data_IF_447250723709
#
_entry.id   IF_447250723709
#
_cell.length_a   1.000
_cell.length_b   1.000
_cell.length_c   1.000
_cell.angle_alpha   90.00
_cell.angle_beta   90.00
_cell.angle_gamma   90.00
#
_symmetry.space_group_name_H-M   'P 1'
#
loop_
_entity.id
_entity.type
_entity.pdbx_description
1 polymer ?
#
# COMPACT_ATOMS: atom_id res chain seq x y z
N UNK A 1 -9.24 -58.75 -50.07
CA UNK A 1 -10.66 -58.47 -48.98
C UNK A 1 -11.10 -57.54 -48.26
N UNK A 2 -12.39 -57.29 -48.51
CA UNK A 2 -13.57 -56.35 -47.99
C UNK A 2 -12.64 -54.41 -48.02
N UNK A 3 -13.02 -53.81 -49.30
CA UNK A 3 -14.39 -53.65 -49.15
C UNK A 3 -14.85 -52.83 -48.41
N UNK A 4 -16.25 -51.64 -48.70
CA UNK A 4 -16.77 -50.34 -48.56
C UNK A 4 -16.04 -49.68 -47.23
N UNK A 5 -16.54 -48.24 -47.69
CA UNK A 5 -17.82 -47.65 -48.32
C UNK A 5 -18.06 -45.83 -48.35
N UNK A 6 -17.88 -45.13 -48.98
CA UNK A 6 -18.41 -43.44 -48.44
C UNK A 6 -20.05 -44.10 -49.13
N UNK A 7 -21.05 -42.92 -48.33
CA UNK A 7 -21.83 -42.34 -49.09
C UNK A 7 -21.49 -40.83 -48.87
N UNK A 8 -22.17 -39.80 -49.60
CA UNK A 8 -22.53 -38.51 -49.61
C UNK A 8 -24.37 -38.34 -49.07
N UNK A 9 -24.96 -37.67 -48.44
CA UNK A 9 -25.91 -37.34 -48.76
C UNK A 9 -26.26 -35.47 -48.14
N UNK A 10 -26.77 -34.68 -48.76
CA UNK A 10 -26.34 -33.53 -48.70
C UNK A 10 -28.46 -32.96 -48.49
N UNK A 11 -28.86 -32.24 -47.66
CA UNK A 11 -30.01 -30.96 -47.25
C UNK A 11 -29.73 -30.70 -46.08
N UNK A 12 -29.65 -28.99 -46.37
CA UNK A 12 -30.39 -27.90 -46.81
C UNK A 12 -31.75 -28.18 -45.85
N UNK A 13 -32.32 -26.72 -45.03
CA UNK A 13 -32.49 -25.72 -45.18
C UNK A 13 -33.46 -25.25 -43.92
N UNK A 14 -33.82 -24.11 -42.99
CA UNK A 14 -32.43 -23.14 -42.94
C UNK A 14 -33.07 -22.21 -41.80
N UNK A 15 -32.61 -21.43 -40.60
CA UNK A 15 -32.99 -20.26 -39.95
C UNK A 15 -32.09 -20.01 -39.61
N UNK A 16 -31.95 -17.95 -39.76
CA UNK A 16 -30.68 -17.22 -39.82
C UNK A 16 -30.81 -16.32 -38.34
N UNK A 17 -29.15 -15.98 -38.02
CA UNK A 17 -28.34 -14.64 -37.27
C UNK A 17 -29.26 -14.25 -36.38
N UNK A 18 -28.63 -13.92 -35.30
CA UNK A 18 -27.69 -12.49 -34.96
C UNK A 18 -26.89 -13.06 -33.75
N UNK A 19 -25.84 -12.16 -33.70
CA UNK A 19 -25.04 -11.10 -33.32
C UNK A 19 -24.87 -11.26 -31.80
N UNK A 20 -24.00 -11.18 -31.06
CA UNK A 20 -22.14 -11.10 -31.24
C UNK A 20 -21.50 -11.30 -30.14
N UNK A 21 -20.43 -11.78 -29.85
CA UNK A 21 -19.47 -11.54 -29.22
C UNK A 21 -18.99 -12.42 -27.95
N UNK A 22 -18.52 -13.65 -27.98
CA UNK A 22 -17.75 -14.80 -27.06
C UNK A 22 -16.83 -14.81 -26.71
N UNK A 23 -15.89 -14.57 -26.25
CA UNK A 23 -14.42 -14.91 -25.93
C UNK A 23 -13.78 -16.33 -26.24
N UNK A 24 -12.78 -15.32 -27.06
CA UNK A 24 -11.87 -16.46 -27.39
C UNK A 24 -10.46 -17.03 -25.97
N UNK A 25 -10.80 -18.28 -25.56
CA UNK A 25 -10.34 -19.04 -24.49
C UNK A 25 -8.76 -18.70 -24.66
N UNK A 26 -8.10 -18.18 -24.02
CA UNK A 26 -6.16 -18.60 -23.45
C UNK A 26 -6.76 -20.51 -23.50
N UNK A 27 -5.90 -21.33 -24.17
CA UNK A 27 -6.36 -22.48 -23.24
C UNK A 27 -4.70 -23.18 -23.08
N UNK A 28 -4.68 -22.49 -21.31
CA UNK A 28 -3.00 -23.31 -20.79
C UNK A 28 -3.79 -24.26 -19.46
N UNK A 29 -3.31 -25.37 -19.83
CA UNK A 29 -3.64 -26.30 -19.00
C UNK A 29 -2.21 -27.00 -17.87
N UNK A 30 -2.49 -26.14 -16.92
CA UNK A 30 -2.20 -26.40 -15.46
C UNK A 30 -2.73 -26.39 -14.58
N UNK A 31 -3.61 -26.98 -13.41
CA UNK A 31 -3.75 -26.75 -12.75
C UNK A 31 -3.17 -26.02 -11.59
N UNK A 32 -3.24 -24.47 -11.12
CA UNK A 32 -3.06 -23.65 -10.45
C UNK A 32 -4.26 -23.03 -9.86
N UNK A 33 -4.64 -22.24 -8.23
CA UNK A 33 -5.65 -21.64 -8.38
C UNK A 33 -5.43 -20.39 -8.56
N UNK A 34 -6.10 -19.15 -9.41
CA UNK A 34 -5.78 -18.08 -9.60
C UNK A 34 -7.01 -16.91 -8.91
N UNK A 35 -6.32 -16.26 -8.04
CA UNK A 35 -7.43 -15.67 -7.62
C UNK A 35 -7.55 -14.26 -7.89
N UNK A 36 -8.56 -13.74 -8.92
CA UNK A 36 -8.85 -12.68 -9.93
C UNK A 36 -9.32 -11.48 -8.94
N UNK A 37 -8.85 -10.60 -8.19
CA UNK A 37 -9.15 -9.70 -7.91
C UNK A 37 -9.75 -8.58 -8.58
N UNK A 38 -10.95 -8.14 -9.33
CA UNK A 38 -11.74 -7.63 -9.81
C UNK A 38 -12.01 -5.91 -8.51
N UNK A 39 -12.01 -4.50 -8.97
CA UNK A 39 -12.39 -3.74 -7.79
C UNK A 39 -13.87 -3.60 -8.44
N UNK A 40 -14.86 -3.76 -7.26
CA UNK A 40 -16.14 -3.33 -7.39
C UNK A 40 -16.31 -2.02 -6.80
N UNK A 41 -16.69 -1.21 -8.14
CA UNK A 41 -17.09 0.02 -7.70
C UNK A 41 -18.05 0.24 -6.71
N UNK A 42 -18.29 1.12 -5.83
CA UNK A 42 -19.52 1.52 -4.99
C UNK A 42 -19.38 2.53 -4.81
N UNK A 43 -20.67 3.68 -5.85
CA UNK A 43 -21.05 4.82 -5.91
C UNK A 43 -22.30 5.08 -4.81
N UNK A 44 -22.43 6.40 -3.77
CA UNK A 44 -23.40 6.84 -3.92
C UNK A 44 -23.80 6.36 -2.51
N UNK A 45 -23.63 7.02 -1.30
CA UNK A 45 -24.82 6.91 -0.37
C UNK A 45 -25.08 8.16 -0.11
N UNK A 46 -26.17 8.99 -0.18
CA UNK A 46 -26.95 10.42 0.27
C UNK A 46 -27.07 10.59 1.40
N UNK A 47 -26.93 11.25 2.34
CA UNK A 47 -28.01 11.76 3.15
C UNK A 47 -29.57 11.39 3.05
N UNK A 48 -30.20 11.29 3.78
CA UNK A 48 -31.96 11.70 4.24
C UNK A 48 -32.05 10.85 5.52
N UNK A 49 -32.75 12.27 6.30
CA UNK A 49 -33.33 11.66 7.55
C UNK A 49 -34.73 11.34 7.38
N UNK A 50 -35.10 10.94 8.60
CA UNK A 50 -36.57 10.69 9.34
C UNK A 50 -36.06 9.70 10.58
N UNK A 51 -36.99 10.36 11.39
CA UNK A 51 -38.11 11.41 12.07
C UNK A 51 -39.41 10.06 11.84
N UNK A 52 -39.04 9.75 13.25
CA UNK A 52 -40.35 9.28 13.53
C UNK A 52 -40.62 8.65 14.90
N UNK A 53 -41.39 9.54 15.56
CA UNK A 53 -41.57 9.44 16.74
C UNK A 53 -42.75 8.03 17.00
N UNK A 54 -42.92 7.78 18.12
CA UNK A 54 -44.15 6.57 18.91
C UNK A 54 -44.41 7.03 20.17
N UNK A 55 -45.46 7.60 20.94
CA UNK A 55 -45.71 7.65 21.84
C UNK A 55 -46.08 6.70 22.74
N UNK A 56 -46.01 6.69 24.03
CA UNK A 56 -47.12 6.19 25.12
C UNK A 56 -47.96 4.53 24.85
N UNK A 57 -47.43 3.75 25.56
CA UNK A 57 -48.75 3.63 26.51
C UNK A 57 -48.64 2.57 27.63
N UNK A 58 -48.72 3.28 29.08
CA UNK A 58 -48.88 2.59 30.38
C UNK A 58 -49.67 1.22 30.46
N UNK A 59 -48.89 0.50 31.49
CA UNK A 59 -49.92 0.05 32.85
C UNK A 59 -49.34 -0.77 33.68
N UNK A 60 -50.30 -0.51 34.92
CA UNK A 60 -49.12 -0.58 36.45
C UNK A 60 -50.16 -2.37 36.94
N UNK A 61 -48.77 -2.98 37.30
CA UNK A 61 -49.03 -3.54 38.15
C UNK A 61 -47.83 -4.67 38.70
N UNK A 62 -47.58 -4.92 40.26
CA UNK A 62 -48.47 -4.53 41.58
C UNK A 62 -47.57 -6.03 41.99
N UNK A 63 -46.84 -6.82 42.99
CA UNK A 63 -46.76 -7.20 43.45
C UNK A 63 -45.18 -7.90 44.43
N UNK A 64 -45.31 -7.35 45.87
CA UNK A 64 -44.24 -8.05 46.72
C UNK A 64 -44.15 -9.17 47.11
N UNK A 65 -42.74 -9.31 47.31
CA UNK A 65 -41.99 -11.14 47.47
C UNK A 65 -40.88 -11.09 48.24
N UNK A 66 -40.71 -11.12 49.17
CA UNK A 66 -39.29 -10.92 49.99
C UNK A 66 -39.09 -12.65 50.30
N UNK A 67 -37.62 -13.15 49.49
CA UNK A 67 -36.94 -13.98 50.29
C UNK A 67 -35.74 -13.35 50.40
N UNK A 68 -35.21 -14.22 51.39
CA UNK A 68 -33.46 -13.83 52.03
C UNK A 68 -32.50 -14.69 51.86
N UNK A 69 -31.35 -14.38 51.70
CA UNK A 69 -29.83 -15.45 52.02
C UNK A 69 -29.93 -16.15 50.37
N UNK A 70 -28.40 -16.30 50.13
CA UNK A 70 -27.31 -16.06 50.83
C UNK A 70 -26.58 -15.08 50.17
N UNK A 71 -25.40 -14.66 51.25
CA UNK A 71 -24.07 -13.63 50.37
C UNK A 71 -22.47 -14.35 50.15
N UNK A 72 -22.59 -13.97 48.90
CA UNK A 72 -20.94 -14.05 48.31
C UNK A 72 -20.10 -12.74 48.78
N UNK A 73 -18.94 -13.07 49.54
CA UNK A 73 -18.23 -12.10 49.60
C UNK A 73 -17.62 -11.23 48.52
N UNK A 74 -18.42 -10.41 48.78
CA UNK A 74 -18.02 -9.14 47.44
C UNK A 74 -17.38 -8.19 48.14
N UNK A 75 -15.37 -9.02 47.85
CA UNK A 75 -14.48 -8.41 48.42
C UNK A 75 -15.05 -6.49 48.01
N UNK A 76 -15.00 -5.82 49.14
CA UNK A 76 -15.18 -4.30 49.03
C UNK A 76 -13.65 -3.79 48.57
N UNK A 77 -13.48 -3.64 47.06
CA UNK A 77 -12.51 -2.57 46.91
C UNK A 77 -12.20 -1.59 47.72
N UNK A 78 -11.22 -1.35 48.11
CA UNK A 78 -11.38 0.34 48.94
C UNK A 78 -11.27 1.21 47.61
N UNK A 79 -12.54 1.64 48.00
CA UNK A 79 -12.64 3.03 46.66
C UNK A 79 -12.00 4.08 47.48
N UNK A 80 -10.14 4.22 46.87
CA UNK A 80 -9.91 5.14 46.99
C UNK A 80 -10.49 6.58 47.12
N UNK A 81 -11.34 7.41 48.18
CA UNK A 81 -11.75 8.59 48.44
C UNK A 81 -10.30 9.67 47.82
N UNK A 82 -10.39 9.81 46.33
CA UNK A 82 -9.21 11.00 46.45
C UNK A 82 -9.55 12.59 46.96
N UNK A 83 -9.40 12.68 48.09
CA UNK A 83 -10.17 13.74 48.83
C UNK A 83 -9.20 14.71 49.01
N UNK A 84 -9.05 16.04 48.37
CA UNK A 84 -8.50 17.05 49.02
C UNK A 84 -7.48 18.25 47.82
N UNK A 85 -8.15 18.83 46.77
CA UNK A 85 -7.22 19.19 45.75
C UNK A 85 -7.59 20.97 45.70
N UNK A 86 -7.34 21.70 46.54
CA UNK A 86 -7.94 23.08 46.54
C UNK A 86 -8.78 23.61 46.18
N UNK A 87 -9.24 24.85 46.62
CA UNK A 87 -10.05 25.90 46.33
C UNK A 87 -10.49 26.05 45.07
N UNK A 88 -12.15 25.88 44.51
CA UNK A 88 -13.11 26.61 43.83
C UNK A 88 -12.01 26.71 42.09
N UNK A 89 -12.13 25.50 41.83
CA UNK A 89 -11.13 25.14 40.89
C UNK A 89 -11.48 25.28 39.21
N UNK A 90 -10.61 26.07 38.72
CA UNK A 90 -10.25 25.83 37.38
C UNK A 90 -11.45 24.61 36.73
N UNK A 91 -11.46 24.82 35.74
CA UNK A 91 -12.70 23.43 34.93
C UNK A 91 -11.24 23.30 34.19
N UNK A 92 -10.18 21.95 34.96
CA UNK A 92 -9.64 21.41 33.90
C UNK A 92 -9.93 20.47 32.65
N UNK A 93 -10.21 21.15 31.64
CA UNK A 93 -10.24 21.11 30.52
C UNK A 93 -9.32 19.20 30.37
N UNK A 94 -10.19 18.45 29.73
CA UNK A 94 -9.38 17.12 29.34
C UNK A 94 -8.00 17.50 28.64
N UNK A 95 -8.01 18.15 27.76
CA UNK A 95 -6.75 19.14 26.81
C UNK A 95 -5.27 19.35 27.87
N UNK A 96 -5.84 19.75 29.10
CA UNK A 96 -4.67 20.00 29.41
C UNK A 96 -4.01 19.08 30.57
N UNK A 97 -4.09 18.48 30.44
CA UNK A 97 -3.36 16.74 30.87
C UNK A 97 -2.43 16.52 29.89
N UNK A 98 -1.23 16.20 30.36
CA UNK A 98 -0.24 15.41 29.98
C UNK A 98 -0.14 14.98 28.79
N UNK A 99 0.65 14.70 27.91
CA UNK A 99 0.55 13.88 26.68
C UNK A 99 0.88 12.11 27.31
N UNK A 100 1.37 11.76 27.84
CA UNK A 100 1.59 10.34 28.70
C UNK A 100 0.60 10.03 29.45
N UNK A 101 -0.15 11.01 30.03
CA UNK A 101 -1.79 10.61 30.67
C UNK A 101 -2.68 10.65 29.49
N UNK A 102 -3.21 11.71 28.67
CA UNK A 102 -3.63 11.18 27.58
C UNK A 102 -3.54 10.02 26.79
N UNK A 103 -2.44 9.79 26.29
CA UNK A 103 -2.00 8.63 25.54
C UNK A 103 -2.68 7.30 26.22
N UNK A 104 -2.27 7.23 27.45
CA UNK A 104 -3.31 6.05 28.36
C UNK A 104 -4.82 5.82 28.16
N UNK A 105 -5.14 6.95 28.88
CA UNK A 105 -6.69 7.05 28.51
C UNK A 105 -7.12 6.80 27.44
N UNK A 106 -6.12 7.35 26.10
CA UNK A 106 -6.94 6.50 24.59
C UNK A 106 -6.71 5.37 24.52
N UNK A 107 -5.52 4.88 25.18
CA UNK A 107 -5.32 3.16 24.72
C UNK A 107 -6.32 2.87 25.76
N UNK A 108 -7.70 3.32 26.52
CA UNK A 108 -8.65 2.81 27.32
C UNK A 108 -9.76 2.88 26.31
N UNK A 109 -10.03 3.44 25.30
CA UNK A 109 -11.07 3.30 24.56
C UNK A 109 -11.05 2.71 23.29
N UNK A 110 -12.07 2.30 23.07
CA UNK A 110 -12.48 1.65 21.79
C UNK A 110 -12.06 1.83 20.88
N UNK A 111 -11.39 1.55 19.65
CA UNK A 111 -10.86 1.79 18.50
C UNK A 111 -11.80 2.15 17.62
N UNK A 112 -13.34 1.82 17.60
CA UNK A 112 -14.64 2.21 17.34
C UNK A 112 -14.33 3.97 17.06
N UNK A 113 -14.25 4.51 18.22
CA UNK A 113 -14.71 5.57 18.40
C UNK A 113 -12.91 6.74 18.30
N UNK A 114 -11.91 6.14 18.00
CA UNK A 114 -10.83 6.72 17.86
C UNK A 114 -10.97 8.14 16.78
N UNK A 115 -11.70 7.72 15.42
CA UNK A 115 -11.72 8.79 14.55
C UNK A 115 -12.83 10.08 15.42
N UNK A 116 -13.30 9.97 15.72
CA UNK A 116 -14.36 10.75 16.94
C UNK A 116 -14.10 11.86 17.40
N UNK A 117 -12.84 11.49 18.45
CA UNK A 117 -11.84 11.60 19.36
C UNK A 117 -11.04 12.87 18.29
N UNK A 118 -10.11 11.86 17.35
CA UNK A 118 -9.61 12.49 16.50
C UNK A 118 -9.75 14.23 15.68
N UNK A 119 -11.01 13.91 15.46
CA UNK A 119 -12.27 15.29 14.74
C UNK A 119 -12.52 16.49 15.79
N UNK A 120 -11.83 16.06 17.28
CA UNK A 120 -12.53 16.80 17.98
C UNK A 120 -11.56 18.47 18.10
N UNK A 121 -10.23 17.67 18.39
CA UNK A 121 -9.48 18.85 18.44
C UNK A 121 -8.19 18.66 17.77
N UNK A 122 -7.14 20.00 17.46
CA UNK A 122 -5.98 19.31 16.96
C UNK A 122 -5.17 18.31 18.25
N UNK A 123 -5.20 19.08 19.04
CA UNK A 123 -4.60 17.85 20.44
C UNK A 123 -5.05 16.82 20.74
N UNK A 124 -6.15 16.34 20.44
CA UNK A 124 -6.49 15.17 20.17
C UNK A 124 -6.29 14.05 19.43
N UNK A 125 -6.14 15.04 18.14
CA UNK A 125 -5.81 14.33 17.24
C UNK A 125 -4.20 13.83 17.02
N UNK A 126 -3.99 14.40 17.72
CA UNK A 126 -2.13 14.26 17.74
C UNK A 126 -1.89 13.42 18.68
N UNK A 127 -2.64 13.56 20.27
CA UNK A 127 -2.80 11.90 20.87
C UNK A 127 -3.01 11.02 20.52
N UNK A 128 -4.10 10.48 19.69
CA UNK A 128 -4.60 9.18 18.90
C UNK A 128 -3.30 9.54 17.62
N UNK A 129 -2.96 10.24 17.06
CA UNK A 129 -1.86 9.84 16.26
C UNK A 129 -0.74 8.99 16.91
N UNK A 130 -0.29 9.35 17.80
CA UNK A 130 1.05 9.54 18.96
C UNK A 130 0.86 7.63 19.53
N UNK A 131 -0.72 7.49 20.10
CA UNK A 131 -0.99 6.04 20.20
C UNK A 131 -0.78 5.19 18.99
N UNK A 132 -0.76 5.28 18.47
CA UNK A 132 -1.21 4.81 16.81
C UNK A 132 0.30 4.63 16.47
N UNK A 133 0.62 5.50 16.66
CA UNK A 133 2.40 5.30 16.08
C UNK A 133 3.01 4.52 17.12
N UNK A 134 3.23 4.53 19.04
CA UNK A 134 3.71 3.53 19.24
C UNK A 134 3.07 2.16 19.59
N UNK A 135 1.56 1.99 19.31
CA UNK A 135 0.97 0.62 19.26
C UNK A 135 1.97 0.31 17.94
N UNK A 136 2.02 0.31 16.45
CA UNK A 136 2.32 0.05 15.74
C UNK A 136 4.04 -0.07 15.58
N UNK A 137 4.54 0.26 16.54
CA UNK A 137 6.12 0.45 16.55
C UNK A 137 6.32 -0.37 17.53
N UNK A 138 5.47 -0.90 18.67
CA UNK A 138 5.10 -2.03 19.69
C UNK A 138 5.16 -3.14 19.11
N UNK A 139 4.26 -3.33 17.96
CA UNK A 139 3.89 -4.32 17.32
C UNK A 139 4.54 -4.71 16.23
N UNK A 140 5.40 -3.90 15.99
CA UNK A 140 6.08 -4.46 15.09
C UNK A 140 7.56 -4.87 15.30
N UNK A 141 8.09 -4.10 16.70
CA UNK A 141 9.02 -4.61 17.41
C UNK A 141 8.81 -6.40 17.84
N UNK A 142 7.41 -6.54 18.68
CA UNK A 142 7.30 -7.94 18.91
C UNK A 142 6.94 -9.04 17.82
N UNK A 143 6.64 -8.66 16.67
CA UNK A 143 6.75 -9.58 15.58
C UNK A 143 7.95 -9.94 15.22
N UNK A 144 8.67 -8.68 15.33
CA UNK A 144 10.04 -9.50 14.43
C UNK A 144 11.05 -10.17 15.58
N UNK A 145 11.20 -9.41 16.76
CA UNK A 145 11.62 -10.61 18.20
C UNK A 145 10.94 -11.72 17.91
N UNK A 146 9.66 -12.06 17.49
CA UNK A 146 9.32 -13.32 17.84
C UNK A 146 9.20 -14.75 16.61
N UNK A 147 8.72 -13.88 15.57
CA UNK A 147 9.12 -14.71 13.91
C UNK A 147 9.20 -13.43 13.06
N UNK A 148 10.63 -13.11 12.91
CA UNK A 148 10.64 -12.97 11.41
C UNK A 148 10.28 -12.78 9.90
N UNK A 149 10.19 -14.31 9.80
CA UNK A 149 9.33 -14.67 8.23
C UNK A 149 8.00 -14.67 8.82
N UNK A 150 7.30 -14.72 10.04
CA UNK A 150 5.76 -14.43 9.91
C UNK A 150 5.32 -13.76 9.10
N UNK A 151 3.71 -13.89 8.51
CA UNK A 151 3.13 -13.05 7.90
C UNK A 151 3.01 -11.81 8.54
N UNK A 152 2.64 -11.49 9.88
CA UNK A 152 2.37 -10.50 10.66
C UNK A 152 3.78 -10.00 10.80
N UNK A 153 5.04 -10.21 10.64
CA UNK A 153 6.21 -9.57 10.91
C UNK A 153 6.33 -8.88 9.44
N UNK A 154 6.25 -9.75 8.76
CA UNK A 154 5.84 -9.47 7.22
C UNK A 154 5.33 -7.85 6.76
N UNK A 155 4.21 -8.20 7.45
CA UNK A 155 3.18 -6.93 6.81
C UNK A 155 3.65 -5.80 7.66
N UNK A 156 4.17 -5.63 8.93
CA UNK A 156 4.00 -4.43 9.41
C UNK A 156 5.51 -4.07 8.95
N UNK A 157 6.46 -5.01 8.67
CA UNK A 157 7.68 -4.50 7.80
C UNK A 157 7.39 -4.05 6.44
N UNK A 158 6.72 -4.62 5.79
CA UNK A 158 6.06 -3.81 4.38
C UNK A 158 5.62 -2.71 4.33
N UNK A 159 4.36 -2.21 5.26
CA UNK A 159 3.75 -1.37 6.06
C UNK A 159 4.82 -0.20 5.93
N UNK A 160 5.40 -0.36 7.07
CA UNK A 160 7.12 0.59 7.50
C UNK A 160 7.49 0.86 6.63
N UNK A 161 8.30 0.14 5.69
CA UNK A 161 8.74 0.81 4.52
C UNK A 161 7.93 1.26 2.95
N UNK A 162 7.21 1.00 2.95
CA UNK A 162 6.41 1.75 2.22
C UNK A 162 6.00 3.14 2.43
N UNK A 163 5.71 3.50 3.77
CA UNK A 163 5.17 5.40 4.53
C UNK A 163 6.13 5.63 4.84
N UNK A 164 7.66 5.26 5.74
CA UNK A 164 8.73 5.31 6.51
C UNK A 164 9.01 7.06 5.59
N UNK A 165 9.19 6.82 4.23
CA UNK A 165 9.97 8.22 3.43
C UNK A 165 8.90 9.31 3.53
N UNK A 166 7.47 9.10 3.34
CA UNK A 166 6.57 9.69 3.83
C UNK A 166 5.90 10.37 4.79
N UNK A 167 6.14 9.80 5.80
CA UNK A 167 6.08 9.95 7.74
C UNK A 167 7.62 10.60 7.71
N UNK A 168 8.40 10.29 7.71
CA UNK A 168 9.61 11.31 7.55
C UNK A 168 9.54 12.90 6.77
N UNK A 169 8.60 13.00 5.88
CA UNK A 169 8.51 14.05 5.03
C UNK A 169 7.76 14.90 6.17
N UNK A 170 6.59 14.60 6.92
CA UNK A 170 5.48 15.20 7.56
C UNK A 170 4.30 14.64 7.26
N UNK A 171 4.08 13.20 6.68
CA UNK A 171 2.92 12.79 6.73
C UNK A 171 2.68 11.64 7.90
N UNK A 172 3.11 11.90 9.13
CA UNK A 172 2.38 10.89 10.10
C UNK A 172 0.92 10.85 10.74
N UNK A 173 0.46 12.16 10.59
CA UNK A 173 -1.18 12.22 10.87
C UNK A 173 -2.03 11.40 9.34
N UNK A 174 -1.48 11.58 8.28
CA UNK A 174 -2.04 10.94 7.28
C UNK A 174 -2.07 9.23 7.47
N UNK A 175 -0.53 9.08 7.67
CA UNK A 175 -0.56 7.85 8.08
C UNK A 175 -1.62 7.13 9.07
N UNK A 176 -1.75 7.76 10.45
CA UNK A 176 -2.22 6.94 11.56
C UNK A 176 -4.11 6.99 11.12
N UNK A 177 -4.18 8.21 10.07
CA UNK A 177 -5.59 8.16 9.94
C UNK A 177 -5.81 6.74 8.88
N UNK A 178 -5.19 6.60 8.09
CA UNK A 178 -5.28 5.37 7.22
C UNK A 178 -4.90 4.16 8.18
N UNK A 179 -4.40 4.27 8.82
CA UNK A 179 -3.75 3.14 9.72
C UNK A 179 -5.03 2.50 10.95
N UNK A 180 -5.33 3.40 11.26
CA UNK A 180 -7.13 3.90 12.15
C UNK A 180 -7.88 2.66 11.60
N UNK A 181 -7.91 2.95 10.20
CA UNK A 181 -9.28 2.08 9.36
C UNK A 181 -8.81 0.52 9.59
N UNK A 182 -7.60 0.36 8.81
CA UNK A 182 -6.76 -0.94 9.32
C UNK A 182 -7.21 -1.66 10.60
N UNK A 183 -6.37 -0.73 11.56
CA UNK A 183 -7.13 -1.61 13.18
C UNK A 183 -8.40 -2.04 13.63
N UNK A 184 -9.54 -1.12 12.81
CA UNK A 184 -11.04 -1.56 12.66
C UNK A 184 -11.27 -2.43 12.26
N UNK A 185 -10.80 -2.82 11.37
CA UNK A 185 -11.19 -3.91 10.33
C UNK A 185 -10.82 -5.43 10.85
N UNK A 186 -9.62 -5.12 11.63
CA UNK A 186 -8.47 -6.36 12.45
C UNK A 186 -8.72 -6.21 13.56
N UNK A 187 -9.79 -5.60 14.33
CA UNK A 187 -10.32 -5.53 15.54
C UNK A 187 -9.66 -6.74 15.95
N UNK A 188 -10.17 -8.23 16.63
CA UNK A 188 -9.73 -9.54 16.94
C UNK A 188 -7.69 -9.47 17.07
N UNK A 189 -7.31 -8.77 16.33
CA UNK A 189 -5.93 -9.30 16.37
C UNK A 189 -5.54 -7.65 15.59
N UNK A 190 -5.36 -6.84 16.13
CA UNK A 190 -4.85 -5.52 15.81
C UNK A 190 -3.44 -5.47 15.03
N UNK A 191 -3.04 -4.84 14.23
CA UNK A 191 -1.90 -5.02 13.37
C UNK A 191 -1.53 -6.61 12.90
N UNK A 192 -2.84 -7.21 12.52
CA UNK A 192 -2.25 -8.47 11.50
C UNK A 192 -3.21 -7.98 10.34
N UNK A 193 -2.88 -7.60 9.55
CA UNK A 193 -3.56 -7.02 8.49
C UNK A 193 -3.86 -8.73 7.67
N UNK A 194 -4.97 -9.08 6.65
CA UNK A 194 -4.86 -9.96 5.67
C UNK A 194 -4.55 -8.49 4.61
N UNK A 195 -3.86 -9.69 3.40
CA UNK A 195 -2.98 -8.92 2.54
C UNK A 195 -3.81 -8.22 1.76
N UNK A 196 -5.48 -8.24 1.41
CA UNK A 196 -6.12 -7.12 0.71
C UNK A 196 -6.57 -5.94 1.70
N UNK A 197 -6.37 -6.21 3.29
CA UNK A 197 -6.33 -4.68 4.02
C UNK A 197 -4.85 -4.23 3.82
N UNK A 198 -3.87 -4.73 3.69
CA UNK A 198 -2.41 -3.79 3.27
C UNK A 198 -2.49 -2.96 2.35
N UNK A 199 -3.30 -3.55 0.91
CA UNK A 199 -3.37 -2.97 -0.11
C UNK A 199 -4.19 -1.81 -0.03
N UNK A 200 -5.77 -1.90 0.66
CA UNK A 200 -6.76 -0.58 0.82
C UNK A 200 -5.77 0.05 1.31
N UNK A 201 -5.58 -0.19 2.84
CA UNK A 201 -4.43 0.97 3.61
C UNK A 201 -3.20 1.63 2.36
N UNK A 202 -2.42 0.47 1.55
CA UNK A 202 -1.32 1.77 0.31
C UNK A 202 -2.19 2.70 -0.45
N UNK A 203 -3.29 2.04 -0.85
CA UNK A 203 -3.98 2.97 -2.07
C UNK A 203 -4.45 4.23 -1.31
N UNK A 204 -5.37 4.43 -0.07
CA UNK A 204 -5.82 5.52 0.64
C UNK A 204 -5.16 5.84 0.90
N UNK A 205 -3.51 5.32 1.69
CA UNK A 205 -1.99 6.52 1.84
C UNK A 205 -1.87 6.66 0.43
N UNK A 206 -1.01 6.56 -0.18
CA UNK A 206 -1.07 7.22 -1.30
C UNK A 206 -2.00 8.06 -2.56
N UNK A 207 -3.16 7.58 -2.50
CA UNK A 207 -4.03 8.89 -2.93
C UNK A 207 -4.62 10.02 -1.79
N UNK A 208 -4.36 9.99 -0.27
CA UNK A 208 -4.02 10.80 0.02
C UNK A 208 -2.92 11.82 0.17
N UNK A 209 -2.01 11.59 -0.22
CA UNK A 209 -0.17 11.72 -0.56
C UNK A 209 -0.28 13.15 -1.81
N UNK A 210 -1.66 12.40 -3.17
CA UNK A 210 -1.51 12.46 -4.32
C UNK A 210 -2.57 13.83 -4.03
N UNK A 211 -3.69 13.68 -3.12
CA UNK A 211 -4.55 14.85 -3.17
C UNK A 211 -3.51 16.33 -2.47
N UNK A 212 -2.93 15.71 -1.54
CA UNK A 212 -1.91 16.60 -1.20
C UNK A 212 -0.82 17.33 -1.40
N UNK A 213 0.12 16.60 -2.66
CA UNK A 213 1.08 17.05 -3.18
C UNK A 213 0.69 16.93 -4.70
N UNK A 214 0.22 16.29 -5.02
CA UNK A 214 -0.47 16.11 -6.75
C UNK A 214 0.82 16.05 -7.71
N UNK A 215 0.92 16.00 -8.69
CA UNK A 215 2.24 15.18 -9.79
C UNK A 215 3.67 16.63 -9.42
N UNK A 216 4.10 16.64 -8.02
CA UNK A 216 5.16 17.21 -8.00
C UNK A 216 6.33 17.04 -7.84
N UNK A 217 7.56 17.45 -8.29
CA UNK A 217 8.81 16.87 -8.25
C UNK A 217 9.68 16.46 -6.82
N UNK A 218 8.22 17.17 -5.32
CA UNK A 218 8.04 16.52 -3.98
C UNK A 218 7.62 14.98 -4.25
N UNK A 219 6.75 15.07 -4.63
CA UNK A 219 5.69 13.41 -4.74
C UNK A 219 6.85 12.47 -5.39
N UNK A 220 7.41 13.28 -6.42
CA UNK A 220 7.88 12.01 -7.20
C UNK A 220 9.63 11.75 -6.11
N UNK A 221 10.47 12.57 -5.52
CA UNK A 221 11.19 12.43 -4.84
C UNK A 221 11.23 11.25 -3.73
N UNK A 222 9.75 11.62 -3.02
CA UNK A 222 9.43 10.24 -2.15
C UNK A 222 9.10 9.23 -2.51
N UNK A 223 8.57 9.14 -3.63
CA UNK A 223 8.01 7.86 -4.72
C UNK A 223 9.52 7.25 -4.91
N UNK A 224 10.56 7.54 -5.45
CA UNK A 224 11.73 6.90 -5.68
C UNK A 224 12.64 6.44 -4.66
N UNK A 225 12.72 7.26 -3.31
CA UNK A 225 12.88 7.09 -2.23
C UNK A 225 12.74 5.91 -1.64
N UNK A 226 10.90 5.83 -1.68
CA UNK A 226 10.33 4.73 -1.28
C UNK A 226 10.51 3.63 -2.21
N UNK A 227 10.45 3.46 -3.33
CA UNK A 227 10.91 2.73 -4.07
C UNK A 227 12.35 1.80 -4.35
N UNK A 228 13.57 2.78 -4.12
CA UNK A 228 14.99 2.76 -3.47
C UNK A 228 14.68 1.85 -2.57
N UNK A 229 14.22 2.32 -1.52
CA UNK A 229 13.90 1.44 -0.03
C UNK A 229 13.41 0.24 -0.11
N UNK A 230 12.40 -0.44 -0.69
CA UNK A 230 11.36 -1.65 -1.40
C UNK A 230 12.91 -2.32 -2.17
N UNK A 231 13.27 -1.55 -3.11
CA UNK A 231 14.08 -2.50 -3.90
C UNK A 231 15.40 -3.19 -2.76
N UNK A 232 15.93 -2.36 -2.41
CA UNK A 232 16.84 -2.69 -1.11
C UNK A 232 16.42 -3.79 0.08
N UNK A 233 15.18 -3.72 0.14
CA UNK A 233 14.72 -5.12 1.42
C UNK A 233 14.45 -6.00 0.69
N UNK A 234 14.64 -6.25 -0.32
CA UNK A 234 14.62 -7.63 -0.80
C UNK A 234 15.75 -8.41 -0.29
N UNK A 235 15.56 -9.52 0.46
CA UNK A 235 16.99 -10.88 0.45
C UNK A 235 17.37 -10.99 -1.15
N UNK A 236 17.65 -10.82 -2.12
CA UNK A 236 18.27 -11.02 -3.18
C UNK A 236 18.63 -9.86 -3.87
N UNK A 237 18.24 -8.53 -3.14
CA UNK A 237 19.13 -7.39 -3.55
C UNK A 237 20.28 -7.52 -3.95
N UNK A 238 20.64 -7.37 -4.88
CA UNK A 238 22.35 -7.00 -5.77
C UNK A 238 22.50 -5.62 -6.76
N UNK A 239 23.16 -4.80 -6.29
CA UNK A 239 23.55 -3.46 -7.47
C UNK A 239 24.76 -4.68 -8.28
N UNK A 240 24.33 -4.31 -9.89
CA UNK A 240 25.55 -5.09 -10.70
C UNK A 240 26.07 -4.17 -11.78
N UNK A 241 25.71 -3.10 -11.49
CA UNK A 241 26.40 -1.64 -11.48
C UNK A 241 25.75 -0.34 -11.15
N UNK A 242 26.65 0.87 -10.71
CA UNK A 242 26.50 2.10 -10.55
C UNK A 242 27.66 3.19 -10.99
N UNK A 243 27.42 3.95 -11.93
CA UNK A 243 27.64 4.81 -12.58
C UNK A 243 27.31 6.07 -12.50
N UNK A 244 28.29 7.08 -12.34
CA UNK A 244 27.94 8.49 -11.74
C UNK A 244 28.41 9.26 -12.53
N UNK A 245 27.62 10.02 -13.60
CA UNK A 245 28.08 11.04 -14.64
C UNK A 245 27.89 12.79 -13.65
N UNK A 246 28.17 13.67 -14.67
CA UNK A 246 28.23 14.86 -14.18
C UNK A 246 27.16 15.35 -13.78
N UNK A 247 25.61 14.95 -14.23
CA UNK A 247 24.37 15.50 -13.88
C UNK A 247 23.70 14.51 -13.70
N UNK A 248 24.20 13.00 -13.93
CA UNK A 248 23.26 11.63 -13.71
C UNK A 248 23.64 10.65 -12.97
N UNK A 249 23.09 10.24 -12.41
CA UNK A 249 23.61 8.81 -11.84
C UNK A 249 22.68 7.87 -12.17
N UNK A 250 23.20 6.64 -12.77
CA UNK A 250 22.84 5.43 -13.55
C UNK A 250 23.46 3.99 -12.58
N UNK A 251 22.40 3.24 -12.68
CA UNK A 251 22.11 2.16 -11.79
C UNK A 251 21.48 0.98 -12.02
N UNK A 252 22.38 -0.25 -11.89
CA UNK A 252 21.64 -1.80 -12.32
C UNK A 252 21.25 -2.66 -10.66
N UNK A 253 20.10 -2.91 -10.52
CA UNK A 253 19.91 -3.70 -9.84
C UNK A 253 19.49 -5.14 -10.32
N UNK A 254 19.67 -6.20 -9.63
CA UNK A 254 19.14 -7.54 -10.08
C UNK A 254 18.27 -8.15 -8.53
N UNK A 255 17.03 -8.54 -8.79
CA UNK A 255 16.01 -9.26 -8.12
C UNK A 255 15.96 -10.47 -8.64
N UNK A 256 16.26 -11.52 -7.79
CA UNK A 256 15.52 -13.17 -7.64
C UNK A 256 14.57 -13.46 -7.00
N UNK A 257 13.77 -14.51 -7.94
CA UNK A 257 12.46 -14.91 -7.06
C UNK A 257 10.82 -14.06 -7.71
N UNK A 258 11.56 -12.64 -8.19
CA UNK A 258 10.73 -11.73 -8.53
C UNK A 258 10.07 -11.90 -9.99
N UNK A 259 9.43 -11.89 -10.23
CA UNK A 259 8.92 -11.54 -11.93
C UNK A 259 8.10 -10.83 -12.01
N UNK A 260 7.70 -9.89 -13.09
CA UNK A 260 6.63 -8.29 -12.92
C UNK A 260 6.96 -8.13 -14.93
N UNK A 261 5.94 -8.17 -14.93
CA UNK A 261 5.59 -7.46 -16.55
C UNK A 261 3.82 -6.81 -16.71
N UNK A 262 4.15 -6.26 -17.86
CA UNK A 262 2.37 -5.56 -18.07
C UNK A 262 1.86 -5.58 -19.78
N UNK A 263 0.63 -5.66 -19.66
CA UNK A 263 0.42 -5.41 -20.60
C UNK A 263 -0.50 -4.36 -20.98
N UNK A 264 0.21 -3.20 -22.05
CA UNK A 264 -1.42 -1.70 -22.32
C UNK A 264 -2.44 -2.63 -23.26
N UNK A 265 -3.46 -2.76 -22.82
CA UNK A 265 -4.89 -3.46 -22.97
C UNK A 265 -5.28 -2.63 -23.99
N UNK A 266 -4.64 -0.61 -23.91
CA UNK A 266 -5.33 0.10 -25.10
C UNK A 266 -4.06 0.42 -26.34
N UNK A 267 -4.88 0.66 -27.37
CA UNK A 267 -4.83 0.99 -28.94
C UNK A 267 -4.41 2.71 -28.47
N UNK A 268 -5.19 3.32 -27.55
CA UNK A 268 -5.16 4.74 -28.02
C UNK A 268 -3.69 5.26 -26.96
N UNK A 269 -3.33 5.82 -28.28
CA UNK A 269 -1.74 6.73 -27.81
C UNK A 269 -2.20 8.33 -27.46
N UNK A 270 -3.21 7.91 -26.66
CA UNK A 270 -3.86 9.35 -25.99
C UNK A 270 -2.94 9.45 -24.49
N UNK A 271 -2.03 10.34 -23.95
CA UNK A 271 -1.19 10.37 -22.93
C UNK A 271 -1.64 11.58 -22.09
N UNK A 272 -3.10 11.28 -21.59
CA UNK A 272 -4.20 12.08 -21.09
C UNK A 272 -4.89 11.76 -19.79
N UNK A 273 -3.95 10.54 -19.25
CA UNK A 273 -4.49 10.17 -18.15
C UNK A 273 -3.27 10.01 -17.27
N UNK A 274 -2.81 10.90 -16.25
CA UNK A 274 -1.68 10.36 -15.48
C UNK A 274 -1.32 9.05 -14.89
N UNK A 275 -0.63 8.22 -15.55
CA UNK A 275 -0.58 7.17 -15.03
C UNK A 275 -0.41 6.25 -13.41
N UNK A 276 -0.97 6.12 -12.69
CA UNK A 276 -0.93 5.99 -11.06
C UNK A 276 -0.08 4.93 -11.31
N UNK A 277 1.61 5.34 -10.99
CA UNK A 277 2.93 4.70 -10.92
C UNK A 277 2.99 4.24 -9.35
N UNK A 278 1.90 4.82 -8.53
CA UNK A 278 1.93 3.96 -6.97
C UNK A 278 1.53 2.76 -7.52
N UNK A 279 0.62 2.30 -8.03
CA UNK A 279 0.49 0.88 -8.20
C UNK A 279 1.87 0.00 -8.23
N UNK A 280 3.11 0.76 -8.68
CA UNK A 280 4.35 -0.09 -8.91
C UNK A 280 4.71 -0.35 -7.12
N UNK A 281 4.85 0.56 -6.63
CA UNK A 281 5.02 0.74 -5.22
C UNK A 281 4.00 -0.08 -4.08
N UNK A 282 3.06 -0.36 -4.74
CA UNK A 282 1.76 -1.32 -3.99
C UNK A 282 2.40 -2.97 -4.65
N UNK A 283 2.76 -3.03 -6.07
CA UNK A 283 3.14 -3.95 -6.39
C UNK A 283 4.51 -4.68 -5.97
N UNK A 284 5.53 -3.80 -5.53
CA UNK A 284 6.85 -3.84 -5.00
C UNK A 284 6.26 -4.49 -3.71
N UNK A 285 5.79 -3.38 -3.00
CA UNK A 285 5.12 -4.32 -1.30
C UNK A 285 4.73 -5.57 -1.45
N UNK A 286 3.78 -5.85 -2.30
CA UNK A 286 2.94 -6.94 -2.27
C UNK A 286 4.26 -8.19 -2.38
N UNK A 287 5.35 -8.11 -3.02
CA UNK A 287 6.18 -8.77 -3.68
C UNK A 287 7.28 -9.23 -2.64
N UNK A 288 7.85 -7.85 -1.75
CA UNK A 288 8.30 -7.83 -0.81
C UNK A 288 7.47 -8.84 0.47
N UNK A 289 6.23 -8.80 0.36
CA UNK A 289 5.30 -9.10 1.68
C UNK A 289 5.94 -11.01 1.54
N UNK A 290 5.22 -11.36 0.31
CA UNK A 290 6.20 -12.91 -0.04
C UNK A 290 7.30 -13.24 0.38
N UNK A 291 8.06 -12.33 -0.31
CA UNK A 291 9.81 -12.88 0.19
C UNK A 291 9.56 -13.50 1.56
N UNK A 292 9.20 -12.05 2.62
CA UNK A 292 9.69 -12.18 4.02
C UNK A 292 8.78 -13.13 4.60
N UNK A 293 7.63 -13.53 4.13
CA UNK A 293 7.10 -14.67 4.46
C UNK A 293 7.03 -16.07 3.75
N UNK A 294 8.30 -16.02 2.66
CA UNK A 294 8.27 -17.19 2.25
C UNK A 294 7.49 -17.65 1.60
N UNK A 295 6.24 -16.95 0.70
CA UNK A 295 4.98 -17.63 0.45
C UNK A 295 5.37 -17.38 -1.22
N UNK A 296 5.48 -18.31 -2.38
CA UNK A 296 5.46 -18.31 -3.38
C UNK A 296 4.25 -18.18 -4.33
N UNK A 297 3.96 -16.69 -4.71
CA UNK A 297 2.87 -16.42 -5.55
C UNK A 297 2.50 -15.90 -6.88
N UNK A 298 1.53 -15.99 -7.48
CA UNK A 298 1.28 -15.47 -8.76
C UNK A 298 -0.07 -14.54 -8.41
N UNK A 299 -0.17 -13.18 -9.22
CA UNK A 299 -1.13 -12.59 -9.34
C UNK A 299 -1.31 -12.35 -11.07
N UNK A 300 -2.30 -11.75 -11.38
CA UNK A 300 -3.16 -10.96 -12.19
C UNK A 300 -3.55 -9.65 -11.75
N UNK A 301 -3.31 -8.34 -12.21
CA UNK A 301 -4.09 -7.25 -11.91
C UNK A 301 -4.53 -6.37 -12.52
N UNK A 302 -5.56 -6.05 -12.64
CA UNK A 302 -6.01 -4.89 -14.01
C UNK A 302 -6.35 -3.95 -12.95
N UNK A 303 -5.70 -3.01 -13.92
CA UNK A 303 -5.34 -1.75 -13.82
C UNK A 303 -5.91 -1.22 -14.76
N UNK A 304 -6.32 0.71 -14.84
CA UNK A 304 -6.89 1.35 -15.67
C UNK A 304 -5.88 1.26 -16.78
N UNK A 305 -6.33 0.63 -18.16
CA UNK A 305 -5.84 0.07 -19.51
C UNK A 305 -4.55 -0.81 -19.54
N UNK A 306 -4.23 -1.46 -18.28
CA UNK A 306 -3.44 -2.10 -18.03
C UNK A 306 -3.77 -3.13 -17.23
N UNK A 307 -2.97 -4.98 -18.17
CA UNK A 307 -3.04 -5.56 -17.23
C UNK A 307 -1.63 -5.62 -16.49
N UNK A 308 -1.88 -6.04 -15.01
CA UNK A 308 -0.17 -6.04 -14.75
C UNK A 308 -0.18 -7.71 -14.20
N UNK A 309 0.91 -8.34 -14.80
CA UNK A 309 1.26 -9.86 -14.03
C UNK A 309 2.30 -9.86 -13.44
N UNK A 310 2.57 -10.36 -12.14
CA UNK A 310 3.52 -10.37 -11.36
C UNK A 310 3.43 -11.74 -10.12
N UNK A 311 4.59 -12.00 -9.82
CA UNK A 311 4.66 -13.10 -9.03
C UNK A 311 5.87 -12.87 -8.21
N UNK A 312 6.09 -13.90 -7.28
CA UNK A 312 7.33 -14.49 -6.72
C UNK A 312 7.34 -15.72 -6.78
N UNK A 313 8.84 -16.24 -7.06
CA UNK A 313 8.91 -18.06 -6.67
C UNK A 313 10.31 -18.26 -5.72
N UNK A 314 9.69 -19.30 -4.34
CA UNK A 314 10.26 -18.96 -3.53
C UNK A 314 11.49 -20.59 -3.79
N UNK A 315 11.64 -20.62 -5.00
CA UNK A 315 12.07 -22.01 -5.79
C UNK A 315 13.84 -21.81 -5.77
N UNK A 316 14.58 -22.08 -4.76
CA UNK A 316 16.33 -22.34 -4.87
C UNK A 316 16.83 -22.81 -5.84
N UNK A 317 15.94 -22.87 -7.06
CA UNK A 317 16.69 -23.83 -8.42
C UNK A 317 17.62 -22.43 -8.89
N UNK A 318 18.24 -23.22 -9.89
CA UNK A 318 19.24 -22.25 -11.09
C UNK A 318 18.63 -21.93 -11.99
N UNK A 319 17.29 -22.18 -12.47
CA UNK A 319 16.39 -21.54 -12.92
C UNK A 319 15.23 -20.18 -12.39
N UNK A 320 15.66 -20.23 -10.80
CA UNK A 320 15.14 -19.26 -10.46
C UNK A 320 14.72 -17.73 -11.07
N UNK A 321 13.48 -17.31 -11.37
CA UNK A 321 13.68 -15.81 -11.80
C UNK A 321 14.32 -14.49 -11.60
N UNK A 322 14.54 -14.27 -12.83
CA UNK A 322 15.55 -12.55 -12.24
C UNK A 322 14.42 -11.81 -13.23
N UNK A 323 14.60 -10.38 -12.38
CA UNK A 323 14.03 -9.49 -12.55
C UNK A 323 14.80 -8.04 -12.63
N UNK A 324 15.44 -7.60 -13.45
CA UNK A 324 16.69 -6.37 -13.59
C UNK A 324 15.85 -5.24 -13.50
N UNK A 325 16.40 -4.05 -12.88
CA UNK A 325 15.63 -2.66 -12.89
C UNK A 325 16.73 -1.90 -12.98
N UNK A 326 17.11 -1.37 -14.21
CA UNK A 326 17.88 -0.32 -14.52
C UNK A 326 17.24 1.48 -14.33
N UNK A 327 18.07 2.13 -13.86
CA UNK A 327 17.23 3.10 -13.55
C UNK A 327 18.30 4.27 -13.96
N UNK A 328 17.87 5.67 -14.53
CA UNK A 328 19.18 6.81 -14.53
C UNK A 328 17.86 8.16 -13.57
N UNK A 329 18.95 8.75 -12.80
CA UNK A 329 18.45 9.76 -12.31
C UNK A 329 19.04 10.94 -12.71
N UNK A 330 18.72 11.96 -13.62
CA UNK A 330 18.64 13.17 -14.09
C UNK A 330 19.05 14.08 -13.36
N UNK A 331 19.72 15.14 -12.64
CA UNK A 331 19.21 16.40 -11.51
C UNK A 331 20.07 16.86 -11.00
N UNK A 332 20.43 17.64 -9.78
CA UNK A 332 21.11 18.09 -9.20
C UNK A 332 22.04 16.80 -8.02
N UNK A 333 23.84 17.34 -7.92
CA UNK A 333 24.37 16.13 -6.87
C UNK A 333 23.96 16.34 -5.79
N UNK A 334 22.65 16.96 -5.08
CA UNK A 334 22.31 16.67 -3.89
C UNK A 334 20.87 15.59 -4.00
N UNK A 335 20.24 15.73 -5.27
CA UNK A 335 19.13 14.00 -5.09
C UNK A 335 20.18 13.18 -5.94
N UNK A 336 20.78 13.31 -6.52
CA UNK A 336 20.82 11.73 -7.05
C UNK A 336 22.34 11.50 -6.05
N UNK A 337 22.87 12.03 -4.91
CA UNK A 337 23.68 11.37 -4.04
C UNK A 337 22.83 11.32 -2.84
N UNK A 338 21.49 11.60 -2.49
CA UNK A 338 20.16 11.63 -1.78
C UNK A 338 20.08 9.94 -2.15
N UNK A 339 19.58 9.88 -3.40
CA UNK A 339 18.65 8.71 -3.90
C UNK A 339 19.87 7.46 -3.77
N UNK A 340 21.38 7.84 -4.43
CA UNK A 340 22.13 7.08 -4.36
C UNK A 340 22.81 6.70 -2.72
N UNK A 341 22.91 7.52 -1.81
CA UNK A 341 23.26 6.40 -0.33
C UNK A 341 22.00 6.30 -0.21
N UNK A 342 20.77 6.12 -0.21
CA UNK A 342 19.66 5.59 0.25
C UNK A 342 19.56 4.43 -0.33
N UNK A 343 20.12 3.63 -1.61
CA UNK A 343 20.57 2.92 -1.77
C UNK A 343 21.65 2.14 -1.87
N UNK A 344 23.04 2.38 -1.61
CA UNK A 344 24.29 1.77 -1.66
C UNK A 344 24.70 1.73 -0.13
N UNK A 345 24.09 2.41 1.05
CA UNK A 345 24.94 2.58 2.42
C UNK A 345 23.88 1.86 3.63
N UNK A 346 24.16 0.75 4.40
CA UNK A 346 23.63 0.22 5.10
C UNK A 346 22.51 1.36 6.19
N UNK A 347 21.23 0.95 6.66
CA UNK A 347 20.29 1.09 7.07
C UNK A 347 20.66 2.49 8.37
N UNK A 348 21.98 1.46 9.05
CA UNK A 348 22.66 2.71 10.34
C UNK A 348 23.30 3.32 9.92
N UNK A 349 24.03 3.85 8.36
CA UNK A 349 24.64 4.83 7.95
C UNK A 349 23.74 5.99 7.27
N UNK A 350 23.01 5.43 6.94
CA UNK A 350 21.78 6.58 5.43
C UNK A 350 20.77 7.38 6.91
N UNK A 351 21.69 8.92 6.45
CA UNK A 351 20.93 9.80 6.89
C UNK A 351 19.58 10.28 6.20
N UNK A 352 19.06 10.56 6.96
CA UNK A 352 17.86 11.99 6.44
C UNK A 352 17.98 12.77 6.53
N UNK A 353 17.54 13.60 4.94
CA UNK A 353 18.19 14.93 4.94
C UNK A 353 17.20 15.65 5.88
N UNK A 354 18.09 16.82 6.77
CA UNK A 354 17.07 17.61 7.27
C UNK A 354 16.74 18.64 6.76
N UNK A 355 16.61 19.09 5.74
CA UNK A 355 15.95 19.92 4.91
C UNK A 355 15.86 18.94 2.88
N UNK A 356 14.78 18.69 2.72
CA UNK A 356 14.13 17.70 1.58
C UNK A 356 14.89 18.77 0.37
N UNK A 357 15.51 17.76 -0.95
CA UNK A 357 15.81 18.90 -1.66
C UNK A 357 14.57 18.34 -3.06
N UNK A 358 14.49 20.15 -2.89
CA UNK A 358 13.73 20.74 -4.14
C UNK A 358 13.62 20.98 -5.27
N UNK A 359 15.08 20.68 -5.92
CA UNK A 359 15.21 20.96 -7.58
C UNK A 359 15.03 20.09 -8.25
N UNK A 360 14.39 20.18 -9.62
CA UNK A 360 13.89 19.42 -10.34
C UNK A 360 15.04 18.32 -10.88
N UNK A 361 13.96 17.51 -11.09
CA UNK A 361 14.80 16.09 -11.26
C UNK A 361 13.93 15.41 -12.31
N UNK A 362 14.81 14.11 -13.05
CA UNK A 362 14.13 13.40 -14.03
C UNK A 362 14.58 11.69 -13.78
N UNK A 363 14.00 11.27 -13.55
CA UNK A 363 13.98 9.79 -13.36
C UNK A 363 13.22 8.56 -14.42
N UNK A 364 14.41 7.85 -14.76
CA UNK A 364 13.79 6.96 -16.18
C UNK A 364 14.14 5.39 -15.29
N UNK A 365 13.03 4.61 -15.28
CA UNK A 365 13.14 3.47 -14.71
C UNK A 365 12.70 1.97 -15.73
N UNK A 366 13.95 1.41 -16.52
CA UNK A 366 13.45 0.39 -17.38
C UNK A 366 13.42 -0.75 -16.36
N UNK A 367 12.71 -1.79 -16.61
CA UNK A 367 12.22 -3.03 -15.61
C UNK A 367 12.28 -4.50 -17.04
N UNK A 368 13.37 -5.05 -16.85
CA UNK A 368 13.52 -6.02 -17.83
C UNK A 368 13.05 -7.62 -16.52
N UNK A 369 12.02 -8.31 -17.42
CA UNK A 369 11.50 -9.69 -17.14
C UNK A 369 11.25 -10.57 -17.69
N UNK A 370 12.28 -11.56 -18.43
CA UNK A 370 12.49 -12.61 -19.36
C UNK A 370 10.97 -13.80 -18.52
N UNK A 371 10.65 -13.85 -17.47
CA UNK A 371 9.37 -14.82 -17.02
C UNK A 371 8.50 -13.88 -17.58
N UNK A 372 7.95 -12.49 -17.35
CA UNK A 372 6.88 -11.88 -17.86
C UNK A 372 6.63 -12.46 -19.19
N UNK A 373 8.15 -12.62 -20.59
CA UNK A 373 7.55 -12.87 -21.83
C UNK A 373 6.66 -14.08 -21.59
N UNK A 374 7.06 -14.65 -21.29
CA UNK A 374 6.29 -16.16 -21.58
C UNK A 374 4.75 -16.38 -20.71
N UNK A 375 4.39 -14.69 -20.92
CA UNK A 375 2.94 -14.84 -20.38
C UNK A 375 2.34 -13.84 -22.03
N UNK A 376 3.42 -13.46 -22.63
CA UNK A 376 2.70 -12.68 -23.91
C UNK A 376 3.32 -11.21 -23.48
N UNK A 377 3.73 -10.69 -22.13
CA UNK A 377 3.97 -9.39 -21.92
C UNK A 377 5.63 -8.73 -22.82
N UNK A 378 5.18 -7.72 -22.83
CA UNK A 378 6.88 -6.63 -23.24
C UNK A 378 8.01 -7.29 -22.51
N UNK A 379 9.11 -7.96 -22.58
CA UNK A 379 10.46 -7.67 -21.70
C UNK A 379 10.90 -6.84 -21.07
N UNK A 380 10.13 -5.56 -21.57
CA UNK A 380 11.15 -4.34 -21.10
C UNK A 380 9.48 -3.25 -20.63
N UNK A 381 9.35 -2.80 -19.62
CA UNK A 381 8.63 -1.88 -19.26
C UNK A 381 9.33 -0.61 -18.65
N UNK A 382 9.16 0.55 -19.23
CA UNK A 382 9.42 1.57 -19.14
C UNK A 382 8.43 3.33 -18.10
N UNK A 383 9.12 3.49 -17.21
CA UNK A 383 8.34 4.70 -15.95
C UNK A 383 9.23 5.87 -16.18
N UNK A 384 9.00 6.72 -16.74
CA UNK A 384 9.36 8.35 -16.83
C UNK A 384 8.48 8.92 -15.85
N UNK A 385 9.66 9.43 -14.64
CA UNK A 385 8.74 10.49 -13.56
C UNK A 385 9.76 11.87 -13.62
N UNK A 386 9.22 13.19 -13.19
CA UNK A 386 9.87 14.62 -13.44
C UNK A 386 9.46 15.30 -14.48
N UNK A 387 9.72 16.54 -14.52
CA UNK A 387 9.91 16.86 -16.22
C UNK A 387 11.22 16.35 -17.10
N UNK A 388 10.56 16.82 -18.22
CA UNK A 388 11.17 16.04 -19.49
C UNK A 388 12.02 17.32 -19.64
N UNK A 389 13.06 17.07 -19.27
CA UNK A 389 14.57 18.28 -19.95
C UNK A 389 13.86 18.31 -21.20
N UNK A 390 13.76 19.31 -21.88
CA UNK A 390 13.88 19.37 -23.13
C UNK A 390 15.49 19.28 -23.58
N UNK A 391 15.76 18.73 -24.25
CA UNK A 391 17.01 18.73 -25.39
C UNK A 391 17.30 20.24 -25.25
N UNK A 392 18.33 20.96 -24.99
CA UNK A 392 18.61 22.36 -25.27
C UNK A 392 20.07 21.97 -26.12
N UNK A 393 19.94 20.98 -26.96
CA UNK A 393 20.66 20.82 -28.04
C UNK A 393 20.09 21.50 -29.29
N UNK A 394 20.32 23.30 -29.11
CA UNK A 394 20.07 23.97 -30.47
C UNK A 394 21.77 24.66 -30.66
N UNK A 395 22.83 23.60 -30.93
CA UNK A 395 24.27 23.51 -31.81
C UNK A 395 23.35 23.91 -33.19
N UNK A 396 22.23 25.29 -33.29
CA UNK A 396 22.83 25.38 -34.95
C UNK A 396 24.15 25.98 -35.22
N UNK A 397 24.33 24.89 -36.16
CA UNK A 397 25.24 25.20 -36.93
C UNK A 397 25.11 26.55 -37.78
N UNK A 398 25.74 27.53 -37.92
CA UNK A 398 25.27 28.61 -38.47
C UNK A 398 26.29 28.26 -40.12
N UNK A 399 26.23 27.57 -40.70
CA UNK A 399 27.05 27.79 -42.33
C UNK A 399 26.08 28.75 -43.04
N UNK A 400 26.75 29.30 -42.92
CA UNK A 400 26.85 30.56 -44.25
C UNK A 400 27.97 31.41 -44.65
N UNK A 401 28.55 31.22 -45.83
CA UNK A 401 29.52 32.01 -46.56
C UNK A 401 30.25 32.66 -46.23
#
# INVERSE_FOLDING_TARGET
MNDKRYPDSIARLDTMALIVESKETINCSSRLNFEVVTPKSELNMSYCGHGKSYDDDDDEDGGDGNEESESEPCAKVARLQLHTLGPAGVAKNLCDLPSEILEKIIGYVNIWHHDRIRATSKRLCYIIDLFITHEFQKALKKSSEANQRSYKSAALRCIKLATEVYVKYGFETLFCGCMLSVLRKSYKYPFCPATQNIQQFLNHFYKGIENRLGSTQEFNLLYVLTFLRLLKAFRSFQITSSCVGISKWGCVVELKGLWLGFFCTSKSRLQSKSEDHTKILIIMTKLLLAEIANEAFRRVSDCDNEICIFGYDTSDNKRCPKTRFDFTVHGSKQIWSLLRSCLEENEEKFKWPSLWPKDEFKFDLEIHSKEAMKWGCSEKMYVEMGLSIRDCDSTRSVESH
#
